data_IF_554546139837
#
_entry.id   IF_554546139837
#
_cell.length_a   1.000
_cell.length_b   1.000
_cell.length_c   1.000
_cell.angle_alpha   90.00
_cell.angle_beta   90.00
_cell.angle_gamma   90.00
#
_symmetry.space_group_name_H-M   'P 1'
#
loop_
_entity.id
_entity.type
_entity.pdbx_description
1 polymer ?
#
# COMPACT_ATOMS: atom_id res chain seq x y z
N UNK A 1 -0.40 -31.30 36.93
CA UNK A 1 0.11 -31.78 35.20
C UNK A 1 -0.48 -30.68 33.87
N UNK A 2 -1.39 -30.95 33.64
CA UNK A 2 -2.96 -30.78 32.62
C UNK A 2 -3.70 -29.61 33.00
N UNK A 3 -3.66 -29.43 34.28
CA UNK A 3 -4.04 -27.97 34.55
C UNK A 3 -3.28 -26.73 34.73
N UNK A 4 -1.99 -27.09 34.93
CA UNK A 4 -1.25 -26.06 34.50
C UNK A 4 -0.55 -25.61 33.10
N UNK A 5 -0.79 -26.75 32.17
CA UNK A 5 -0.87 -27.05 31.09
C UNK A 5 -1.91 -26.14 30.54
N UNK A 6 -2.77 -26.12 30.76
CA UNK A 6 -4.42 -25.54 30.29
C UNK A 6 -4.62 -24.16 31.03
N UNK A 7 -3.67 -23.41 32.09
CA UNK A 7 -3.59 -22.49 32.38
C UNK A 7 -2.57 -21.67 31.26
N UNK A 8 -1.88 -22.43 31.21
CA UNK A 8 -0.63 -21.53 29.99
C UNK A 8 -0.85 -21.47 28.31
N UNK A 9 -1.72 -22.08 28.29
CA UNK A 9 -2.72 -22.05 26.97
C UNK A 9 -3.43 -20.75 26.52
N UNK A 10 -4.06 -20.98 27.97
CA UNK A 10 -5.39 -19.87 28.24
C UNK A 10 -4.17 -18.70 28.26
N UNK A 11 -2.98 -18.61 28.69
CA UNK A 11 -2.59 -16.78 29.05
C UNK A 11 -1.44 -16.72 27.76
N UNK A 12 -1.57 -17.94 26.76
CA UNK A 12 -0.88 -17.43 25.76
C UNK A 12 -1.29 -17.18 24.43
N UNK A 13 -2.96 -17.54 24.53
CA UNK A 13 -3.64 -17.35 23.45
C UNK A 13 -4.51 -16.20 24.08
N UNK A 14 -4.74 -15.32 25.42
CA UNK A 14 -4.89 -14.06 25.63
C UNK A 14 -4.08 -12.87 25.22
N UNK A 15 -2.53 -13.52 25.39
CA UNK A 15 -1.54 -12.30 25.18
C UNK A 15 -1.46 -11.94 23.61
N UNK A 16 -1.67 -13.24 22.99
CA UNK A 16 -1.59 -13.26 21.23
C UNK A 16 -2.73 -12.12 21.01
N UNK A 17 -3.95 -11.90 21.46
CA UNK A 17 -4.50 -10.92 20.97
C UNK A 17 -4.24 -9.51 21.52
N UNK A 18 -2.98 -8.98 22.35
CA UNK A 18 -2.55 -7.85 22.63
C UNK A 18 -1.74 -7.33 21.76
N UNK A 19 -1.04 -8.26 20.68
CA UNK A 19 -0.18 -8.07 19.89
C UNK A 19 -0.23 -7.49 18.66
N UNK A 20 -1.77 -7.13 18.05
CA UNK A 20 -2.80 -6.91 16.64
C UNK A 20 -2.21 -5.42 16.33
N UNK A 21 -1.68 -5.20 15.86
CA UNK A 21 -1.28 -3.96 14.83
C UNK A 21 -2.39 -3.25 14.09
N UNK A 22 -2.94 -2.16 14.32
CA UNK A 22 -3.93 -1.43 13.71
C UNK A 22 -3.78 -1.11 12.04
N UNK A 23 -4.56 -1.93 11.03
CA UNK A 23 -4.51 -1.46 9.51
C UNK A 23 -4.83 0.04 9.32
N UNK A 24 -4.64 1.17 8.84
CA UNK A 24 -5.56 1.90 8.92
C UNK A 24 -5.84 2.10 7.12
N UNK A 25 -4.87 2.27 6.48
CA UNK A 25 -4.97 2.06 5.05
C UNK A 25 -4.59 0.74 4.38
N UNK A 26 -5.27 -0.07 3.25
CA UNK A 26 -4.55 -1.31 2.57
C UNK A 26 -5.16 -1.11 1.49
N UNK A 27 -3.72 -1.03 0.27
CA UNK A 27 -4.37 -0.83 -1.34
C UNK A 27 -3.67 -1.91 -1.50
N UNK A 28 -4.21 -3.28 -2.82
CA UNK A 28 -3.73 -4.10 -3.43
C UNK A 28 -3.98 -4.36 -4.62
N UNK A 29 -4.71 -2.97 -5.05
CA UNK A 29 -5.40 -3.92 -6.22
C UNK A 29 -6.08 -5.03 -6.75
N UNK A 30 -5.95 -5.89 -6.07
CA UNK A 30 -6.22 -7.30 -6.42
C UNK A 30 -8.09 -7.16 -6.69
N UNK A 31 -9.05 -6.38 -6.57
CA UNK A 31 -10.11 -6.41 -7.33
C UNK A 31 -10.41 -5.78 -8.38
N UNK A 32 -9.67 -5.76 -9.61
CA UNK A 32 -10.40 -5.32 -11.09
C UNK A 32 -9.95 -3.60 -11.07
N UNK A 33 -10.95 -3.05 -11.41
CA UNK A 33 -11.48 -2.01 -12.00
C UNK A 33 -11.33 -1.20 -10.40
N UNK A 34 -11.67 -1.93 -9.56
CA UNK A 34 -12.51 -1.31 -8.40
C UNK A 34 -11.85 -0.36 -7.75
N UNK A 35 -10.59 0.15 -7.69
CA UNK A 35 -9.89 1.09 -7.44
C UNK A 35 -10.09 2.37 -7.61
N UNK A 36 -10.84 2.45 -8.92
CA UNK A 36 -11.29 3.44 -9.41
C UNK A 36 -12.29 4.33 -8.52
N UNK A 37 -12.91 3.80 -7.53
CA UNK A 37 -13.88 3.98 -7.22
C UNK A 37 -13.08 4.74 -5.74
N UNK A 38 -12.02 4.41 -5.41
CA UNK A 38 -11.35 4.66 -3.84
C UNK A 38 -9.91 5.94 -4.29
N UNK A 39 -9.33 5.97 -5.49
CA UNK A 39 -8.50 6.74 -5.88
C UNK A 39 -9.20 7.74 -6.87
N UNK A 40 -9.04 9.15 -6.33
CA UNK A 40 -9.03 10.56 -6.99
C UNK A 40 -8.07 10.98 -7.63
N UNK A 41 -8.48 11.65 -9.20
CA UNK A 41 -7.18 12.00 -9.78
C UNK A 41 -7.38 13.83 -9.28
N UNK A 42 -6.57 14.23 -9.22
CA UNK A 42 -6.31 16.06 -9.17
C UNK A 42 -7.36 16.34 -10.21
N UNK A 43 -7.89 17.84 -10.16
CA UNK A 43 -8.40 18.55 -11.21
C UNK A 43 -7.58 19.81 -10.94
N UNK A 44 -6.61 19.98 -10.54
CA UNK A 44 -5.71 21.05 -10.24
C UNK A 44 -4.82 21.82 -11.59
N UNK A 45 -4.45 20.65 -12.28
CA UNK A 45 -4.37 20.85 -13.61
C UNK A 45 -5.11 20.11 -14.84
N UNK A 46 -5.74 20.43 -16.29
CA UNK A 46 -5.78 19.67 -16.92
C UNK A 46 -4.75 18.60 -17.81
N UNK A 47 -3.89 18.66 -17.60
CA UNK A 47 -2.60 18.01 -18.08
C UNK A 47 -1.88 16.69 -17.44
N UNK A 48 -2.22 16.42 -16.24
CA UNK A 48 -2.08 15.70 -15.48
C UNK A 48 -1.74 13.87 -16.56
N UNK A 49 -0.98 13.28 -16.56
CA UNK A 49 -0.92 11.98 -16.64
C UNK A 49 -1.87 10.81 -16.14
N UNK A 50 -2.39 9.94 -17.13
CA UNK A 50 -3.31 8.36 -16.15
C UNK A 50 -2.71 7.81 -15.85
N UNK A 51 -2.99 6.88 -15.00
CA UNK A 51 -2.85 5.51 -14.47
C UNK A 51 -3.48 4.55 -14.71
N UNK A 52 -2.79 3.49 -15.32
CA UNK A 52 -3.24 2.36 -15.66
C UNK A 52 -3.09 1.29 -14.71
N UNK A 53 -4.07 0.24 -14.71
CA UNK A 53 -3.85 -0.95 -13.68
C UNK A 53 -3.02 -2.14 -14.12
N UNK A 54 -1.77 -2.41 -14.22
CA UNK A 54 -1.21 -3.50 -14.86
C UNK A 54 0.30 -4.22 -13.99
N UNK A 55 0.69 -5.36 -14.07
CA UNK A 55 1.29 -5.76 -13.80
C UNK A 55 2.69 -5.63 -14.29
N UNK A 56 3.05 -5.05 -15.65
CA UNK A 56 3.79 -4.60 -16.38
C UNK A 56 4.24 -5.88 -17.36
N UNK A 57 5.36 -5.50 -18.43
CA UNK A 57 5.86 -6.98 -18.84
C UNK A 57 6.54 -7.82 -18.44
N UNK A 58 7.13 -7.79 -17.25
CA UNK A 58 7.55 -8.78 -16.40
C UNK A 58 7.01 -8.80 -15.05
N UNK A 59 6.60 -9.86 -14.49
CA UNK A 59 5.88 -10.07 -13.13
C UNK A 59 6.44 -11.03 -12.60
N UNK A 60 6.07 -11.82 -11.07
CA UNK A 60 6.23 -13.07 -10.46
C UNK A 60 4.90 -13.66 -10.65
N UNK A 61 3.45 -12.71 -10.36
CA UNK A 61 2.49 -13.61 -10.43
C UNK A 61 1.78 -12.39 -10.89
N UNK A 62 1.08 -12.33 -12.55
CA UNK A 62 0.42 -11.34 -13.21
C UNK A 62 -1.02 -10.54 -12.17
N UNK A 63 -1.59 -11.22 -11.29
CA UNK A 63 -3.04 -10.78 -11.18
C UNK A 63 -2.31 -10.13 -9.12
N UNK A 64 -1.65 -10.30 -8.72
CA UNK A 64 -0.73 -10.25 -7.44
C UNK A 64 0.17 -8.92 -7.36
N UNK A 65 0.08 -8.86 -8.70
CA UNK A 65 1.77 -7.45 -8.81
C UNK A 65 0.81 -6.70 -9.83
N UNK A 66 -0.10 -6.97 -9.68
CA UNK A 66 -0.91 -5.04 -10.41
C UNK A 66 -0.76 -4.07 -9.76
N UNK A 67 -0.45 -3.29 -10.44
CA UNK A 67 -0.04 -1.79 -9.57
C UNK A 67 -0.59 -0.60 -10.21
N UNK A 68 -0.25 0.69 -9.87
CA UNK A 68 -0.69 1.66 -10.64
C UNK A 68 0.67 1.87 -11.58
N UNK A 69 0.57 2.03 -13.08
CA UNK A 69 1.37 1.99 -13.52
C UNK A 69 1.15 3.72 -14.43
N UNK A 70 1.85 4.63 -14.35
CA UNK A 70 2.28 5.99 -15.27
C UNK A 70 2.34 5.63 -16.82
N UNK A 71 0.96 6.19 -17.61
CA UNK A 71 1.03 5.47 -18.99
C UNK A 71 1.82 6.55 -19.70
N UNK A 72 2.22 7.33 -19.48
CA UNK A 72 2.48 8.68 -20.61
C UNK A 72 3.90 9.45 -19.96
N UNK A 73 4.88 9.30 -21.07
CA UNK A 73 5.76 10.23 -20.73
C UNK A 73 5.91 11.48 -20.52
N UNK A 74 6.95 12.58 -19.92
CA UNK A 74 7.14 13.47 -19.34
C UNK A 74 5.98 14.53 -19.24
N UNK A 75 4.62 13.66 -18.09
CA UNK A 75 3.35 14.10 -17.89
C UNK A 75 3.74 14.01 -16.32
N UNK A 76 3.42 15.11 -15.17
CA UNK A 76 2.89 15.42 -13.93
C UNK A 76 2.09 14.46 -14.08
N UNK A 77 2.04 13.63 -12.65
CA UNK A 77 0.76 12.80 -11.74
C UNK A 77 0.53 13.23 -10.79
N UNK A 78 -0.73 12.96 -11.04
CA UNK A 78 -1.58 13.60 -9.15
C UNK A 78 -2.82 12.30 -8.52
N UNK A 79 -2.38 11.70 -7.80
CA UNK A 79 -3.70 10.80 -7.74
C UNK A 79 -3.51 10.47 -6.21
N UNK A 80 -4.92 10.39 -5.25
CA UNK A 80 -4.75 9.87 -4.17
C UNK A 80 -6.11 9.65 -3.34
N UNK A 81 -5.86 8.73 -2.49
CA UNK A 81 -7.34 7.77 -2.12
C UNK A 81 -6.85 8.04 -0.88
N UNK A 82 -8.09 8.57 -0.39
CA UNK A 82 -8.69 8.56 1.32
C UNK A 82 -9.07 7.61 1.66
N UNK A 83 -8.18 7.77 3.11
CA UNK A 83 -8.61 6.84 4.34
C UNK A 83 -9.50 7.52 5.44
N UNK A 84 -9.31 6.64 6.60
CA UNK A 84 -10.43 7.20 7.87
C UNK A 84 -9.56 8.00 8.52
N UNK A 85 -9.51 9.02 9.44
CA UNK A 85 -8.89 10.05 9.82
C UNK A 85 -8.02 9.04 11.33
N UNK A 86 -6.69 9.12 11.51
CA UNK A 86 -6.55 8.92 12.84
C UNK A 86 -5.33 9.60 13.17
N UNK A 87 -4.97 8.86 14.58
CA UNK A 87 -3.58 9.72 15.31
C UNK A 87 -2.84 8.53 15.62
N UNK A 88 -1.63 8.63 15.63
CA UNK A 88 -0.39 8.44 16.28
C UNK A 88 0.35 8.68 16.92
N UNK A 89 -0.18 9.40 17.82
CA UNK A 89 0.67 10.09 19.09
C UNK A 89 0.73 8.98 20.06
N UNK A 90 1.94 8.74 20.08
CA UNK A 90 2.60 7.72 20.82
C UNK A 90 2.28 6.36 20.95
N UNK A 91 2.24 6.07 19.20
CA UNK A 91 2.44 4.95 18.52
C UNK A 91 3.46 5.30 17.51
N UNK A 92 4.12 3.90 17.23
CA UNK A 92 4.93 4.08 16.01
C UNK A 92 4.02 4.43 14.66
N UNK A 93 4.40 4.85 14.14
CA UNK A 93 3.24 4.50 12.38
C UNK A 93 4.60 4.36 11.21
N UNK A 94 3.82 2.98 10.42
CA UNK A 94 4.57 2.37 9.11
C UNK A 94 4.09 2.80 8.30
N UNK A 95 4.69 3.01 7.38
CA UNK A 95 4.24 3.62 6.09
C UNK A 95 4.90 2.77 4.84
N UNK A 96 4.21 1.61 4.24
CA UNK A 96 4.84 0.85 3.28
C UNK A 96 4.83 0.78 1.65
N UNK A 97 5.50 0.35 1.05
CA UNK A 97 4.86 0.38 -0.12
C UNK A 97 5.24 -0.05 -1.21
N UNK A 98 5.68 -0.11 -2.30
CA UNK A 98 6.42 -1.11 -3.75
C UNK A 98 6.19 0.24 -4.63
N UNK A 99 7.81 -0.12 -4.85
CA UNK A 99 7.81 0.46 -6.71
C UNK A 99 8.62 -0.41 -7.22
N UNK A 100 8.15 -0.44 -8.66
CA UNK A 100 9.20 -1.00 -10.01
C UNK A 100 9.28 -0.36 -11.15
N UNK A 101 10.42 0.19 -11.03
CA UNK A 101 10.43 0.72 -12.46
C UNK A 101 11.25 -0.48 -13.45
N UNK A 102 10.26 -0.38 -14.64
CA UNK A 102 10.30 -1.26 -15.51
C UNK A 102 10.76 -0.54 -16.66
N UNK A 103 10.55 0.49 -16.92
CA UNK A 103 11.68 1.44 -17.42
C UNK A 103 12.80 1.60 -17.57
N UNK A 104 13.78 1.77 -18.61
CA UNK A 104 15.09 2.13 -18.34
C UNK A 104 15.24 3.31 -18.63
N UNK A 105 15.15 4.51 -16.82
CA UNK A 105 14.54 5.93 -17.43
C UNK A 105 16.33 6.16 -17.30
N UNK A 106 16.30 7.33 -18.19
CA UNK A 106 17.92 7.89 -18.49
C UNK A 106 18.46 8.89 -17.67
N UNK A 107 17.13 9.64 -17.08
CA UNK A 107 16.85 10.50 -16.07
C UNK A 107 16.40 10.44 -14.51
N UNK A 108 17.51 10.28 -13.86
CA UNK A 108 16.82 10.02 -11.99
C UNK A 108 16.51 11.04 -11.10
N UNK A 109 16.74 12.39 -11.84
CA UNK A 109 16.08 13.38 -11.08
C UNK A 109 15.06 13.59 -10.69
N UNK A 110 13.95 13.09 -11.51
CA UNK A 110 12.20 13.77 -11.79
C UNK A 110 12.27 12.01 -10.84
N UNK A 111 11.76 12.01 -9.47
CA UNK A 111 11.19 10.97 -9.04
C UNK A 111 9.30 11.18 -10.11
N UNK A 112 9.63 10.80 -11.08
CA UNK A 112 8.38 9.84 -11.82
C UNK A 112 8.44 8.54 -10.94
N UNK A 113 7.26 8.80 -10.18
CA UNK A 113 6.73 7.00 -9.88
C UNK A 113 6.61 6.08 -10.79
N UNK A 114 7.34 5.78 -11.67
CA UNK A 114 7.41 4.94 -12.75
C UNK A 114 6.73 3.56 -11.96
N UNK A 115 5.47 3.00 -11.92
CA UNK A 115 5.17 1.99 -11.32
C UNK A 115 4.75 2.41 -9.67
N UNK A 116 4.22 3.06 -9.76
CA UNK A 116 3.74 2.91 -8.39
C UNK A 116 2.79 1.56 -8.01
N UNK A 117 3.12 0.22 -7.66
CA UNK A 117 2.43 -0.61 -6.75
C UNK A 117 1.97 -0.19 -5.47
N UNK A 118 1.28 0.56 -5.34
CA UNK A 118 0.96 1.07 -4.15
C UNK A 118 0.30 0.02 -3.67
N UNK A 119 0.94 -1.30 -3.06
CA UNK A 119 0.74 -1.76 -2.10
C UNK A 119 0.97 -1.12 -0.51
N UNK A 120 -0.17 -0.46 -0.69
CA UNK A 120 0.37 0.87 0.73
C UNK A 120 -0.24 0.71 1.41
N UNK A 121 0.47 -0.31 2.56
CA UNK A 121 0.04 -1.08 3.76
C UNK A 121 0.16 0.57 5.44
N UNK A 122 -0.95 1.64 5.49
CA UNK A 122 -0.27 1.93 6.78
C UNK A 122 -0.75 1.12 8.18
N UNK A 123 -0.04 1.16 8.91
CA UNK A 123 -0.13 0.22 10.04
C UNK A 123 0.28 1.08 11.68
N UNK A 124 0.00 1.29 12.53
CA UNK A 124 0.33 1.28 13.82
C UNK A 124 0.77 0.17 14.69
N UNK A 125 2.35 -0.20 14.85
CA UNK A 125 2.47 -1.25 15.26
C UNK A 125 2.81 -0.68 16.80
N UNK A 126 2.50 -1.71 18.05
CA UNK A 126 2.72 -1.31 19.46
C UNK A 126 4.47 -1.94 20.08
N UNK A 127 4.77 -2.75 18.91
CA UNK A 127 6.15 -2.72 19.20
C UNK A 127 7.08 -1.65 18.80
N UNK A 128 7.63 -1.16 19.06
CA UNK A 128 9.13 -0.23 18.71
C UNK A 128 9.69 0.01 20.24
#
# INVERSE_FOLDING_TARGET
AMTAVSLLLLAVSVTSVLAESSVYFREQFEDGDAWKSRWAESKHKSDYGSFVLTAGKFYGDAEKDKGLQTSQDARFYALSSRFDDFSNQGKPLVIQFTVKHEQNIDFPSVIILNLFTLNACLYADSKV
#
